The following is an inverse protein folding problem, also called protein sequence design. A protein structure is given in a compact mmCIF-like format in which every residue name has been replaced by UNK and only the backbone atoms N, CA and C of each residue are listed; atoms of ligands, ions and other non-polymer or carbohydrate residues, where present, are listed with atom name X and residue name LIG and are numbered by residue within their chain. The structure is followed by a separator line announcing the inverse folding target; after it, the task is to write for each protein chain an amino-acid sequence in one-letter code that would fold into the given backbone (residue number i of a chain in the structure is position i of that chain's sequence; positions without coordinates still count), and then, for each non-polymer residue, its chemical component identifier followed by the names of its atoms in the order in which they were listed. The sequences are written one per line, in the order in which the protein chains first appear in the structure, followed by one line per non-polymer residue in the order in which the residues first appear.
data_IF_371930245204
#
_entry.id   IF_371930245204
#
_cell.length_a   1.000
_cell.length_b   1.000
_cell.length_c   1.000
_cell.angle_alpha   90.00
_cell.angle_beta   90.00
_cell.angle_gamma   90.00
#
_symmetry.space_group_name_H-M   'P 1'
#
loop_
_entity.id
_entity.type
_entity.pdbx_description
1 polymer ?
#
# COMPACT_ATOMS: atom_id res chain seq x y z
N UNK A 1 -43.75 -5.62 19.34
CA UNK A 1 -42.29 -5.45 19.60
C UNK A 1 -40.55 -6.20 19.63
N UNK A 2 -41.54 -7.80 19.50
CA UNK A 2 -40.35 -8.52 19.09
C UNK A 2 -39.53 -8.42 18.18
N UNK A 3 -40.56 -8.35 16.67
CA UNK A 3 -40.19 -8.62 15.43
C UNK A 3 -39.29 -7.56 15.19
N UNK A 4 -39.26 -6.43 15.95
CA UNK A 4 -38.69 -4.99 15.36
C UNK A 4 -37.14 -5.51 15.90
N UNK A 5 -36.94 -6.32 17.34
CA UNK A 5 -35.64 -6.35 17.69
C UNK A 5 -34.84 -7.47 16.67
N UNK A 6 -35.54 -8.34 16.40
CA UNK A 6 -35.09 -9.61 15.34
C UNK A 6 -34.56 -8.75 13.88
N UNK A 7 -35.63 -8.22 13.75
CA UNK A 7 -35.08 -7.22 12.27
C UNK A 7 -34.19 -6.29 12.42
N UNK A 8 -33.86 -5.47 13.44
CA UNK A 8 -32.69 -4.44 14.05
C UNK A 8 -31.09 -5.50 14.26
N UNK A 9 -31.15 -6.61 14.94
CA UNK A 9 -29.82 -7.72 14.40
C UNK A 9 -29.74 -8.28 13.24
N UNK A 10 -30.64 -8.29 12.50
CA UNK A 10 -30.80 -9.21 11.56
C UNK A 10 -29.63 -7.74 10.57
N UNK A 11 -30.20 -6.91 10.86
CA UNK A 11 -29.76 -5.11 9.71
C UNK A 11 -28.19 -5.14 9.82
N UNK A 12 -27.97 -5.09 11.84
CA UNK A 12 -26.61 -4.77 12.51
C UNK A 12 -25.76 -5.95 11.75
N UNK A 13 -25.76 -7.14 11.92
CA UNK A 13 -25.35 -7.69 11.56
C UNK A 13 -24.58 -8.10 10.24
N UNK A 14 -25.86 -8.01 9.23
CA UNK A 14 -25.45 -7.64 7.90
C UNK A 14 -24.36 -6.36 7.49
N UNK A 15 -24.74 -5.41 7.96
CA UNK A 15 -23.88 -4.41 8.27
C UNK A 15 -22.61 -4.55 8.32
N UNK A 16 -22.11 -5.15 9.99
CA UNK A 16 -21.17 -5.42 10.20
C UNK A 16 -20.09 -6.37 9.46
N UNK A 17 -21.05 -7.60 8.67
CA UNK A 17 -20.14 -8.38 7.74
C UNK A 17 -19.58 -7.61 6.40
N UNK A 18 -20.45 -6.60 5.94
CA UNK A 18 -20.46 -5.72 4.85
C UNK A 18 -19.06 -4.84 5.35
N UNK A 19 -19.03 -3.80 6.68
CA UNK A 19 -18.02 -3.13 7.00
C UNK A 19 -16.39 -4.42 6.73
N UNK A 20 -16.54 -5.42 7.16
CA UNK A 20 -15.52 -6.45 7.41
C UNK A 20 -14.89 -6.27 6.01
N UNK A 21 -16.04 -7.03 5.56
CA UNK A 21 -15.53 -6.85 3.76
C UNK A 21 -15.42 -6.08 3.25
N UNK A 22 -15.62 -4.80 3.18
CA UNK A 22 -15.49 -3.32 2.34
C UNK A 22 -14.12 -3.14 2.81
N UNK A 23 -13.22 -3.54 3.38
CA UNK A 23 -11.88 -3.69 3.28
C UNK A 23 -11.35 -3.51 1.59
N UNK A 24 -12.02 -2.89 1.03
CA UNK A 24 -11.18 -2.59 -0.22
C UNK A 24 -10.25 -2.22 -0.50
N UNK A 25 -9.18 -3.28 -0.83
CA UNK A 25 -8.33 -3.26 -2.24
C UNK A 25 -6.92 -2.28 -1.76
N UNK A 26 -6.97 -1.96 -0.84
CA UNK A 26 -5.37 -1.62 -0.85
C UNK A 26 -4.46 -3.04 -0.24
N UNK A 27 -4.49 -3.93 -1.45
CA UNK A 27 -3.20 -4.74 -1.21
C UNK A 27 -2.08 -4.31 -0.48
N UNK A 28 -2.06 -5.07 0.00
CA UNK A 28 -0.83 -4.77 1.63
C UNK A 28 0.73 -3.76 1.20
N UNK A 29 -0.01 -2.40 1.40
CA UNK A 29 1.79 -1.62 1.17
C UNK A 29 2.38 -1.81 2.44
N UNK A 30 3.02 -2.42 2.67
CA UNK A 30 3.87 -2.66 3.78
C UNK A 30 4.98 -1.61 3.80
N UNK A 31 4.84 -0.72 4.64
CA UNK A 31 6.10 0.24 5.26
C UNK A 31 7.40 -0.13 5.40
N UNK A 32 8.28 -0.12 5.13
CA UNK A 32 9.59 -0.38 4.88
C UNK A 32 10.89 0.35 6.10
N UNK A 33 10.55 1.38 6.69
CA UNK A 33 10.45 2.35 7.40
C UNK A 33 11.70 2.98 7.34
N UNK A 34 12.21 3.41 5.78
CA UNK A 34 13.15 3.93 5.45
C UNK A 34 12.94 4.90 3.90
N UNK A 35 13.33 5.99 3.89
CA UNK A 35 13.13 7.26 3.00
C UNK A 35 14.28 6.71 1.86
N UNK A 36 13.76 7.33 0.22
CA UNK A 36 15.09 6.46 -0.36
C UNK A 36 15.07 7.90 -1.73
N UNK A 37 15.79 8.47 -2.25
CA UNK A 37 15.85 8.89 -3.14
C UNK A 37 16.47 8.57 -4.75
N UNK A 38 15.16 8.75 -5.72
CA UNK A 38 15.30 8.57 -6.47
C UNK A 38 16.39 8.74 -7.64
N UNK A 39 16.90 7.57 -8.03
CA UNK A 39 18.40 7.74 -8.81
C UNK A 39 19.67 8.11 -8.00
N UNK A 40 19.54 8.20 -6.94
CA UNK A 40 20.97 8.21 -5.75
C UNK A 40 21.41 6.79 -5.93
N UNK A 41 22.79 7.34 -5.79
CA UNK A 41 23.82 5.81 -5.61
C UNK A 41 24.11 5.02 -4.39
N UNK A 42 23.38 6.51 -3.54
CA UNK A 42 24.10 6.21 -2.28
C UNK A 42 23.34 4.94 -0.94
N UNK A 43 24.09 4.29 -0.62
CA UNK A 43 23.70 3.04 0.36
C UNK A 43 22.69 3.81 0.90
N UNK A 44 22.94 4.83 1.52
CA UNK A 44 21.63 5.12 2.41
C UNK A 44 20.72 5.62 2.06
N UNK A 45 20.49 5.91 0.53
CA UNK A 45 19.36 6.20 0.11
C UNK A 45 18.50 4.87 -1.13
N UNK A 46 19.09 4.05 -0.57
CA UNK A 46 18.31 2.75 -1.21
C UNK A 46 17.43 2.20 -0.39
N UNK A 47 16.74 1.33 -0.97
CA UNK A 47 15.50 0.48 -0.16
C UNK A 47 16.05 -0.67 0.27
N UNK A 48 15.48 -1.48 1.28
CA UNK A 48 16.19 -2.66 1.58
C UNK A 48 15.78 -3.27 0.55
N UNK A 49 16.23 -4.85 0.43
CA UNK A 49 16.03 -6.01 -0.27
C UNK A 49 14.49 -6.07 -0.04
N UNK A 50 13.30 -6.54 -1.15
CA UNK A 50 12.67 -6.42 -1.53
C UNK A 50 11.45 -5.39 -1.24
N UNK A 51 11.87 -4.43 -1.02
CA UNK A 51 11.06 -2.93 -0.71
C UNK A 51 11.32 -2.35 -2.41
N UNK A 52 10.48 -1.44 -2.66
CA UNK A 52 10.84 -0.21 -3.79
C UNK A 52 10.60 1.07 -3.24
N UNK A 53 11.12 1.61 -4.53
CA UNK A 53 11.41 3.58 -3.75
C UNK A 53 9.97 4.26 -4.59
N UNK A 54 9.30 4.47 -3.31
CA UNK A 54 7.97 5.16 -3.72
C UNK A 54 8.27 6.57 -3.85
N UNK A 55 7.98 7.71 -5.29
CA UNK A 55 7.83 8.58 -4.86
C UNK A 55 6.59 9.36 -5.05
N UNK A 56 5.82 10.30 -4.44
CA UNK A 56 4.66 10.99 -4.64
C UNK A 56 4.79 11.71 -5.58
N UNK A 57 4.13 12.14 -6.53
CA UNK A 57 4.05 13.21 -7.66
C UNK A 57 4.18 14.71 -6.95
N UNK A 58 3.97 14.76 -6.22
CA UNK A 58 4.43 16.36 -5.29
C UNK A 58 5.98 16.51 -5.07
N UNK A 59 6.83 15.25 -5.17
CA UNK A 59 8.23 15.03 -4.88
C UNK A 59 8.70 14.48 -5.94
N UNK A 60 8.29 14.92 -6.97
CA UNK A 60 8.88 14.33 -8.62
C UNK A 60 10.11 15.27 -8.52
N UNK A 61 9.92 16.76 -8.13
CA UNK A 61 11.22 17.44 -8.29
C UNK A 61 12.56 17.02 -7.60
N UNK A 62 11.92 16.82 -6.26
CA UNK A 62 13.35 16.21 -5.39
C UNK A 62 13.92 14.90 -5.66
N UNK A 63 12.90 13.95 -6.26
CA UNK A 63 13.06 12.50 -6.31
C UNK A 63 12.73 11.98 -4.46
N UNK A 64 12.56 12.51 -3.33
CA UNK A 64 12.15 11.90 -2.42
C UNK A 64 11.18 11.04 -2.03
N UNK A 65 11.68 9.88 -1.71
CA UNK A 65 9.88 8.74 -1.42
C UNK A 65 10.63 8.63 -0.38
N UNK A 66 9.58 7.07 -0.25
CA UNK A 66 9.66 6.32 0.90
C UNK A 66 9.42 4.56 0.37
N UNK A 67 10.03 3.83 0.79
CA UNK A 67 10.19 2.36 0.71
C UNK A 67 9.42 1.58 1.29
N UNK A 68 8.46 0.74 0.16
CA UNK A 68 7.22 0.17 0.30
C UNK A 68 7.76 -1.05 -0.33
N UNK A 69 6.78 -1.93 0.40
CA UNK A 69 6.79 -3.44 -0.87
C UNK A 69 5.34 -3.22 -0.97
N UNK A 70 5.38 -3.57 -2.67
CA UNK A 70 4.65 -3.64 -3.66
C UNK A 70 3.78 -4.81 -4.11
N UNK A 71 2.86 -5.10 -4.13
CA UNK A 71 2.46 -6.17 -5.08
C UNK A 71 3.20 -6.73 -5.88
N UNK A 72 3.04 -7.75 -6.45
CA UNK A 72 4.05 -8.74 -7.28
C UNK A 72 3.35 -8.03 -8.91
N UNK A 73 2.25 -7.09 -8.88
CA UNK A 73 1.46 -6.98 -10.26
C UNK A 73 2.37 -5.02 -10.66
N UNK A 74 2.73 -4.56 -9.28
CA UNK A 74 3.23 -3.09 -9.35
C UNK A 74 4.49 -3.01 -9.13
N UNK A 75 5.20 -4.28 -9.16
CA UNK A 75 6.71 -4.13 -8.98
C UNK A 75 7.56 -3.58 -10.44
N UNK A 76 7.94 -2.60 -10.10
CA UNK A 76 8.13 -1.90 -11.61
C UNK A 76 9.43 -2.72 -12.30
N UNK A 77 9.08 -3.58 -13.26
CA UNK A 77 9.87 -4.60 -14.22
C UNK A 77 11.70 -3.96 -14.32
N UNK A 78 11.91 -4.32 -13.38
CA UNK A 78 13.57 -3.33 -13.41
C UNK A 78 14.66 -4.48 -14.57
N UNK A 79 13.98 -5.05 -15.29
CA UNK A 79 14.94 -6.16 -16.22
C UNK A 79 15.51 -5.02 -17.27
N UNK A 80 15.75 -3.25 -17.42
CA UNK A 80 16.50 -3.17 -18.46
C UNK A 80 17.38 -1.85 -17.98
N UNK A 81 18.34 -2.31 -17.31
CA UNK A 81 19.91 -2.35 -17.15
C UNK A 81 20.14 -2.58 -18.50
N UNK A 82 20.32 -1.56 -19.44
CA UNK A 82 21.01 -2.04 -20.74
C UNK A 82 22.68 -2.55 -20.72
N UNK A 83 22.76 -3.43 -21.33
CA UNK A 83 24.18 -4.21 -22.16
C UNK A 83 24.69 -3.01 -23.15
#
# INVERSE_FOLDING_TARGET
MRASKILLLVVLTVAAIMLNNFSYGVRHLAYCKAECILGSNASQHKCPQGCHCVVRDSNKATGKGHCWKLPKSEIPNSTRSKG
#
